data_IF_365756360351
#
_entry.id   IF_365756360351
#
_cell.length_a   1.000
_cell.length_b   1.000
_cell.length_c   1.000
_cell.angle_alpha   90.00
_cell.angle_beta   90.00
_cell.angle_gamma   90.00
#
_symmetry.space_group_name_H-M   'P 1'
#
loop_
_entity.id
_entity.type
_entity.pdbx_description
1 polymer ?
#
# COMPACT_ATOMS: atom_id res chain seq x y z
N UNK A 1 0.67 -1.01 -13.42
CA UNK A 1 -0.49 -1.49 -13.05
C UNK A 1 -0.55 -1.29 -11.71
N UNK A 2 -1.00 -1.00 -10.79
CA UNK A 2 -1.32 -1.33 -9.61
C UNK A 2 -2.30 -2.66 -8.92
N UNK A 3 -1.42 -3.40 -8.02
CA UNK A 3 -2.47 -4.60 -7.70
C UNK A 3 -2.19 -4.10 -5.73
N UNK A 4 -3.52 -4.46 -5.08
CA UNK A 4 -3.94 -4.64 -3.87
C UNK A 4 -4.42 -6.04 -3.27
N UNK A 5 -3.76 -6.41 -2.65
CA UNK A 5 -4.29 -7.70 -1.74
C UNK A 5 -4.10 -7.69 -0.49
N UNK A 6 -4.96 -8.66 0.26
CA UNK A 6 -5.16 -8.81 2.07
C UNK A 6 -5.37 -7.47 2.83
N UNK A 7 -6.30 -6.87 2.30
CA UNK A 7 -6.77 -6.06 3.20
C UNK A 7 -8.00 -6.55 3.19
N UNK A 8 -7.44 -5.53 4.74
CA UNK A 8 -7.91 -5.47 6.58
C UNK A 8 -8.17 -4.10 6.78
N UNK A 9 -10.00 -3.97 7.72
CA UNK A 9 -9.86 -2.54 8.25
C UNK A 9 -10.30 -2.73 9.46
N UNK A 10 -9.39 -2.51 10.57
CA UNK A 10 -9.84 -2.46 12.10
C UNK A 10 -9.78 -1.35 12.93
N UNK A 11 -10.35 -1.26 14.13
CA UNK A 11 -10.29 -0.26 15.01
C UNK A 11 -11.62 0.29 15.41
N UNK A 12 -12.41 -0.32 14.16
CA UNK A 12 -13.83 1.00 14.86
C UNK A 12 -14.77 0.73 15.78
N UNK A 13 -14.21 -0.43 16.51
CA UNK A 13 -15.13 -0.31 17.95
C UNK A 13 -14.28 0.93 19.16
N UNK A 14 -12.69 0.70 18.95
CA UNK A 14 -12.02 2.11 19.47
C UNK A 14 -12.36 3.38 18.89
N UNK A 15 -12.74 3.49 17.84
CA UNK A 15 -12.87 4.76 16.83
C UNK A 15 -14.23 5.41 17.68
N UNK A 16 -15.04 4.34 17.50
CA UNK A 16 -16.58 4.85 18.26
C UNK A 16 -16.65 5.00 19.41
N UNK A 17 -15.97 4.60 20.51
CA UNK A 17 -15.23 4.67 21.66
C UNK A 17 -15.21 6.21 21.45
N UNK A 18 -13.83 6.17 20.83
CA UNK A 18 -13.39 7.54 20.76
C UNK A 18 -14.05 8.38 20.87
N UNK A 19 -14.81 8.80 19.63
CA UNK A 19 -15.45 10.06 18.98
C UNK A 19 -16.68 10.20 20.26
N UNK A 20 -17.36 9.53 21.23
CA UNK A 20 -18.28 9.64 22.25
C UNK A 20 -17.68 10.01 23.05
N UNK A 21 -16.55 9.37 23.31
CA UNK A 21 -15.82 10.57 24.53
C UNK A 21 -15.89 12.06 25.03
N UNK A 22 -15.55 13.01 24.19
CA UNK A 22 -16.15 14.31 24.37
C UNK A 22 -17.48 15.00 24.62
N UNK A 23 -18.67 13.84 24.72
CA UNK A 23 -20.03 13.88 24.42
C UNK A 23 -20.51 13.61 25.66
N UNK A 24 -19.30 12.34 26.29
CA UNK A 24 -20.08 11.55 27.51
C UNK A 24 -21.48 10.34 27.10
N UNK A 25 -21.09 9.95 25.61
CA UNK A 25 -22.85 10.00 25.11
C UNK A 25 -22.75 8.35 24.73
N UNK A 26 -21.45 7.81 25.63
CA UNK A 26 -21.58 6.04 25.20
C UNK A 26 -22.12 4.95 25.07
N UNK A 27 -23.92 5.37 25.96
CA UNK A 27 -24.64 5.03 26.12
C UNK A 27 -25.59 5.00 25.08
N UNK A 28 -25.50 5.78 24.02
CA UNK A 28 -26.04 6.13 22.95
C UNK A 28 -25.71 5.13 21.95
N UNK A 29 -24.29 4.64 21.88
CA UNK A 29 -24.20 3.74 20.90
C UNK A 29 -24.50 2.32 20.29
N UNK A 30 -25.10 1.99 19.10
CA UNK A 30 -25.54 1.07 18.61
C UNK A 30 -24.78 -0.29 17.75
N UNK A 31 -23.56 0.16 18.16
CA UNK A 31 -22.33 -0.36 16.96
C UNK A 31 -22.04 -1.57 18.09
N UNK A 32 -21.56 -3.00 17.50
CA UNK A 32 -21.34 -3.90 17.62
C UNK A 32 -20.68 -5.05 17.16
N UNK A 33 -20.34 -6.26 17.83
CA UNK A 33 -19.75 -7.34 17.18
C UNK A 33 -21.14 -8.11 16.89
N UNK A 34 -21.40 -8.39 15.40
CA UNK A 34 -22.46 -9.61 15.24
C UNK A 34 -22.12 -10.35 15.56
N UNK A 35 -23.61 -11.07 16.42
CA UNK A 35 -23.18 -13.07 16.61
C UNK A 35 -24.27 -13.32 15.80
N UNK A 36 -24.44 -14.02 14.90
CA UNK A 36 -25.42 -14.65 14.12
C UNK A 36 -25.76 -16.01 14.40
N UNK A 37 -24.66 -16.64 15.42
CA UNK A 37 -25.09 -17.72 16.25
C UNK A 37 -23.88 -18.10 17.51
N UNK A 38 -24.44 -18.09 18.71
CA UNK A 38 -24.14 -18.11 19.87
C UNK A 38 -23.37 -19.36 20.10
N UNK A 39 -23.86 -20.25 19.42
CA UNK A 39 -22.75 -21.64 19.43
C UNK A 39 -21.62 -21.77 18.43
N UNK A 40 -21.60 -20.93 17.86
CA UNK A 40 -20.44 -21.11 16.85
C UNK A 40 -19.20 -20.55 17.46
N UNK A 41 -18.22 -20.59 17.33
CA UNK A 41 -16.66 -19.92 17.81
C UNK A 41 -16.10 -18.98 17.67
N UNK A 42 -15.81 -18.55 18.42
CA UNK A 42 -15.19 -16.49 18.14
C UNK A 42 -14.91 -16.48 16.91
N UNK A 43 -14.25 -17.38 16.23
CA UNK A 43 -13.25 -17.29 15.05
C UNK A 43 -14.18 -17.06 13.88
N UNK A 44 -15.83 -17.28 13.67
CA UNK A 44 -16.78 -17.71 13.00
C UNK A 44 -17.60 -16.55 13.04
N UNK A 45 -17.48 -15.52 14.09
CA UNK A 45 -18.27 -14.13 14.42
C UNK A 45 -18.23 -13.28 13.01
N UNK A 46 -19.18 -12.92 12.53
CA UNK A 46 -19.22 -11.88 11.45
C UNK A 46 -18.75 -10.78 12.21
N UNK A 47 -17.87 -10.37 12.09
CA UNK A 47 -17.12 -8.68 11.74
C UNK A 47 -17.60 -7.49 13.35
N UNK A 48 -17.01 -6.78 13.28
CA UNK A 48 -17.83 -5.59 13.97
C UNK A 48 -18.98 -4.52 12.54
N UNK A 49 -20.10 -4.57 13.61
CA UNK A 49 -21.18 -3.94 12.70
C UNK A 49 -21.34 -2.11 13.06
N UNK A 50 -21.62 -1.49 12.13
CA UNK A 50 -21.77 0.03 13.23
C UNK A 50 -22.97 0.11 13.04
N UNK A 51 -23.51 0.61 13.67
CA UNK A 51 -24.87 0.93 14.24
C UNK A 51 -25.29 2.73 13.38
N UNK A 52 -26.66 2.72 13.42
CA UNK A 52 -27.15 3.72 12.26
C UNK A 52 -26.73 5.03 13.05
N UNK A 53 -26.98 5.15 14.62
CA UNK A 53 -26.53 6.22 15.40
C UNK A 53 -25.42 6.81 15.73
N UNK A 54 -24.09 5.24 15.22
CA UNK A 54 -22.89 5.86 15.27
C UNK A 54 -22.28 6.49 14.11
N UNK A 55 -22.59 5.74 12.73
CA UNK A 55 -22.56 6.60 11.57
C UNK A 55 -22.99 7.58 11.16
N UNK A 56 -24.55 8.27 11.40
CA UNK A 56 -24.88 9.39 12.21
C UNK A 56 -23.95 10.63 12.31
N UNK A 57 -22.90 10.10 14.01
CA UNK A 57 -21.93 10.94 14.80
C UNK A 57 -20.87 11.09 13.79
N UNK A 58 -20.45 9.74 13.02
CA UNK A 58 -19.03 10.04 12.28
C UNK A 58 -19.38 10.95 11.17
N UNK A 59 -20.60 10.89 10.52
CA UNK A 59 -20.95 11.65 9.19
C UNK A 59 -20.77 13.07 9.71
N UNK A 60 -21.78 13.65 10.54
CA UNK A 60 -21.50 15.11 12.06
C UNK A 60 -20.08 15.44 11.54
N UNK A 61 -19.75 14.84 12.29
CA UNK A 61 -17.85 15.06 12.73
C UNK A 61 -16.86 14.79 11.44
N UNK A 62 -17.39 14.13 10.37
CA UNK A 62 -16.18 14.49 9.38
C UNK A 62 -17.09 15.63 8.76
N UNK A 63 -18.33 16.44 8.50
CA UNK A 63 -18.67 17.48 7.86
C UNK A 63 -18.12 18.68 8.63
N UNK A 64 -17.99 18.54 10.22
CA UNK A 64 -17.17 19.59 10.93
C UNK A 64 -16.07 19.78 10.32
N UNK A 65 -14.77 18.98 9.86
CA UNK A 65 -13.68 19.21 9.67
C UNK A 65 -13.22 18.12 10.61
N UNK A 66 -11.71 18.70 10.04
CA UNK A 66 -9.93 17.26 10.51
C UNK A 66 -10.30 17.63 12.11
N UNK A 67 -10.62 18.71 12.96
CA UNK A 67 -10.99 18.98 14.57
C UNK A 67 -11.56 17.98 15.03
N UNK A 68 -12.19 17.81 14.46
CA UNK A 68 -13.58 17.22 14.74
C UNK A 68 -13.25 14.99 14.72
N UNK A 69 -13.15 15.03 13.41
CA UNK A 69 -13.27 13.62 12.82
C UNK A 69 -11.82 12.57 13.21
N UNK A 70 -11.17 13.22 14.35
CA UNK A 70 -10.05 12.32 14.87
C UNK A 70 -10.26 11.18 14.90
N UNK A 71 -11.57 10.34 14.84
CA UNK A 71 -11.94 9.05 15.10
C UNK A 71 -11.22 8.17 13.90
N UNK A 72 -10.72 9.18 12.68
CA UNK A 72 -10.81 8.60 11.30
C UNK A 72 -9.24 7.57 11.74
N UNK A 73 -8.08 8.56 12.37
CA UNK A 73 -7.12 8.08 12.71
C UNK A 73 -6.91 6.85 13.29
N UNK A 74 -8.18 6.09 14.27
CA UNK A 74 -7.86 4.96 14.92
C UNK A 74 -8.71 3.76 13.90
N UNK A 75 -9.25 3.86 12.92
CA UNK A 75 -9.90 3.28 11.88
C UNK A 75 -8.80 2.52 10.85
N UNK A 76 -7.98 1.63 10.90
CA UNK A 76 -6.75 1.59 10.72
C UNK A 76 -6.70 -0.08 9.52
N UNK A 77 -6.03 0.18 8.00
CA UNK A 77 -6.14 -0.52 7.16
C UNK A 77 -4.81 -1.44 7.08
N UNK A 78 -4.76 -2.55 7.15
CA UNK A 78 -3.96 -2.81 6.06
C UNK A 78 -3.45 -3.38 4.88
N UNK A 79 -2.86 -3.69 4.01
CA UNK A 79 -3.11 -4.15 2.51
C UNK A 79 -1.25 -4.52 1.83
N UNK A 80 -1.45 -5.15 1.12
CA UNK A 80 -0.33 -5.60 0.14
C UNK A 80 -0.52 -4.62 -1.07
N UNK A 81 0.44 -4.12 -1.21
CA UNK A 81 0.23 -3.22 -2.19
C UNK A 81 1.60 -3.40 -3.24
N UNK A 82 1.19 -3.74 -4.48
CA UNK A 82 2.44 -4.32 -5.59
C UNK A 82 2.41 -2.77 -6.57
N UNK A 83 3.24 -2.07 -6.49
CA UNK A 83 3.12 -0.83 -7.69
C UNK A 83 4.52 -0.57 -7.93
N UNK A 84 4.66 0.24 -9.00
CA UNK A 84 6.14 0.64 -9.94
C UNK A 84 6.61 1.86 -8.74
N UNK A 85 7.72 1.69 -8.62
CA UNK A 85 8.71 2.83 -7.86
C UNK A 85 7.98 4.21 -7.99
N UNK A 86 7.88 4.16 -9.15
CA UNK A 86 7.81 5.72 -9.55
C UNK A 86 6.57 6.24 -8.64
N UNK A 87 5.20 5.27 -8.23
CA UNK A 87 4.20 5.50 -7.74
C UNK A 87 4.55 5.60 -6.49
N UNK A 88 5.72 4.68 -5.95
CA UNK A 88 5.82 4.42 -4.47
C UNK A 88 6.93 5.79 -3.78
N UNK A 89 7.30 6.59 -4.98
CA UNK A 89 8.02 7.95 -4.41
C UNK A 89 6.98 8.46 -4.39
N UNK A 90 5.69 8.94 -4.70
CA UNK A 90 4.84 9.85 -4.47
C UNK A 90 3.93 9.42 -2.84
N UNK A 91 3.61 8.20 -2.79
CA UNK A 91 3.26 7.55 -1.76
C UNK A 91 4.15 7.81 -0.49
N UNK A 92 5.36 7.61 -0.64
CA UNK A 92 6.22 7.98 0.43
C UNK A 92 6.20 9.53 0.57
N UNK A 93 5.07 10.72 0.62
CA UNK A 93 5.00 11.51 1.01
C UNK A 93 4.06 11.56 1.75
N UNK A 94 3.50 10.35 1.97
CA UNK A 94 2.53 10.25 3.32
C UNK A 94 2.97 9.85 4.53
N UNK A 95 4.29 10.16 5.20
CA UNK A 95 4.63 9.82 5.96
C UNK A 95 3.77 9.42 7.18
N UNK A 96 2.50 10.68 7.64
CA UNK A 96 2.47 10.56 9.02
C UNK A 96 1.19 10.01 9.45
N UNK A 97 0.91 9.20 9.94
CA UNK A 97 0.17 7.74 10.17
C UNK A 97 -0.10 6.57 8.75
N UNK A 98 1.34 6.57 8.48
CA UNK A 98 1.53 5.63 7.20
C UNK A 98 2.31 4.72 7.58
N UNK A 99 2.94 3.48 8.04
CA UNK A 99 4.12 2.36 8.37
C UNK A 99 4.32 1.49 6.38
N UNK A 100 5.09 1.24 6.12
CA UNK A 100 5.34 0.62 4.84
C UNK A 100 6.66 -0.47 5.00
N UNK A 101 6.63 -1.70 4.54
CA UNK A 101 7.27 -3.05 5.13
C UNK A 101 7.89 -3.48 3.40
N UNK A 102 8.50 -3.43 2.87
CA UNK A 102 9.07 -3.24 1.34
C UNK A 102 9.99 -4.86 1.01
N UNK A 103 9.77 -5.23 0.17
CA UNK A 103 10.38 -6.46 -1.05
C UNK A 103 11.63 -5.43 -0.81
N UNK A 104 13.25 -5.72 -0.50
CA UNK A 104 14.55 -5.09 -0.75
C UNK A 104 14.84 -5.77 -1.91
N UNK A 105 14.86 -4.31 -2.69
CA UNK A 105 15.31 -4.05 -4.69
C UNK A 105 16.81 -3.83 -4.52
N UNK A 106 17.62 -4.08 -2.82
CA UNK A 106 19.07 -3.95 -2.65
C UNK A 106 19.55 -5.07 -2.11
N UNK A 107 19.17 -5.67 -1.17
CA UNK A 107 19.80 -6.97 -0.78
C UNK A 107 19.12 -8.05 -1.45
N UNK A 108 18.46 -8.10 -2.26
CA UNK A 108 17.33 -9.29 -2.78
C UNK A 108 17.20 -9.47 -4.11
N UNK A 109 17.42 -8.28 -5.00
CA UNK A 109 17.21 -7.79 -6.18
C UNK A 109 17.40 -9.39 -7.34
N UNK A 110 18.85 -9.83 -6.54
CA UNK A 110 19.50 -11.06 -7.65
C UNK A 110 19.11 -11.97 -7.41
N UNK A 111 17.79 -12.21 -6.31
CA UNK A 111 17.60 -13.76 -5.96
C UNK A 111 17.13 -14.57 -7.20
N UNK A 112 15.67 -13.84 -7.78
CA UNK A 112 15.20 -14.21 -8.64
C UNK A 112 15.50 -13.75 -10.24
N UNK A 113 15.21 -14.17 -11.53
CA UNK A 113 15.65 -13.62 -12.51
C UNK A 113 14.14 -12.57 -12.82
N UNK A 114 14.91 -11.36 -13.97
CA UNK A 114 14.10 -10.10 -14.30
C UNK A 114 13.17 -11.20 -15.12
N UNK A 115 11.64 -10.11 -15.12
CA UNK A 115 10.79 -10.44 -16.27
C UNK A 115 9.91 -9.41 -16.57
N UNK A 116 9.47 -9.50 -17.82
CA UNK A 116 8.37 -8.32 -18.33
C UNK A 116 7.44 -7.78 -16.93
N UNK A 117 7.01 -9.02 -16.15
CA UNK A 117 5.93 -9.01 -15.59
C UNK A 117 6.48 -8.21 -14.05
N UNK A 118 7.73 -7.87 -13.98
CA UNK A 118 8.22 -7.54 -13.32
C UNK A 118 8.13 -5.53 -13.15
N UNK A 119 7.46 -5.69 -14.26
CA UNK A 119 7.48 -3.54 -14.52
C UNK A 119 6.31 -3.34 -15.10
N UNK A 120 6.58 -2.15 -14.58
CA UNK A 120 5.08 -1.84 -15.41
C UNK A 120 5.53 -1.14 -16.61
N UNK A 121 4.34 -1.66 -17.80
CA UNK A 121 4.55 -1.53 -19.06
C UNK A 121 3.16 -1.11 -20.33
N UNK A 122 2.25 -0.56 -19.33
CA UNK A 122 1.13 -0.53 -19.62
C UNK A 122 0.92 0.82 -20.86
N UNK A 123 1.82 1.34 -20.87
CA UNK A 123 1.71 2.67 -21.62
C UNK A 123 2.98 2.49 -22.54
N UNK A 124 3.71 1.69 -22.44
CA UNK A 124 4.80 2.12 -23.31
C UNK A 124 4.49 1.56 -24.78
N UNK A 125 4.73 1.99 -25.92
CA UNK A 125 4.93 1.51 -27.30
C UNK A 125 6.27 0.95 -27.30
N UNK A 126 5.98 0.49 -28.74
CA UNK A 126 7.08 -0.97 -29.14
C UNK A 126 8.32 -0.38 -29.31
N UNK A 127 8.57 0.31 -29.44
CA UNK A 127 10.12 1.13 -29.54
C UNK A 127 10.67 1.06 -27.68
N UNK A 128 9.54 1.24 -27.40
CA UNK A 128 10.16 1.71 -25.35
C UNK A 128 9.89 0.37 -25.04
N UNK A 129 8.90 -0.52 -25.19
CA UNK A 129 9.00 -1.34 -24.82
C UNK A 129 10.57 -2.90 -25.21
N UNK A 130 10.42 -2.76 -26.68
CA UNK A 130 12.10 -2.97 -27.01
C UNK A 130 13.24 -2.95 -26.06
N UNK A 131 13.39 -1.40 -25.51
CA UNK A 131 14.58 -0.68 -24.98
C UNK A 131 14.24 -1.49 -23.64
N UNK A 132 13.32 -1.78 -23.13
CA UNK A 132 13.10 -2.40 -21.30
C UNK A 132 13.57 -3.81 -21.29
N UNK A 133 12.74 -4.76 -23.28
CA UNK A 133 13.35 -5.61 -22.72
C UNK A 133 15.20 -6.34 -22.77
N UNK A 134 15.42 -5.15 -24.29
CA UNK A 134 17.34 -5.01 -23.88
C UNK A 134 17.33 -5.14 -22.24
N UNK A 135 17.45 -4.18 -21.82
CA UNK A 135 17.73 -3.49 -20.34
C UNK A 135 17.04 -4.71 -19.02
N UNK A 136 16.01 -5.31 -19.51
CA UNK A 136 15.90 -6.86 -18.56
C UNK A 136 16.75 -7.92 -19.03
N UNK A 137 17.26 -8.18 -20.69
CA UNK A 137 18.36 -8.89 -20.50
C UNK A 137 19.77 -8.64 -19.66
N UNK A 138 20.09 -7.10 -20.25
CA UNK A 138 21.30 -6.55 -19.83
C UNK A 138 21.40 -6.99 -18.17
N UNK A 139 20.09 -6.44 -17.06
CA UNK A 139 19.94 -6.48 -15.99
C UNK A 139 20.37 -8.54 -15.47
N UNK A 140 19.96 -8.92 -16.18
CA UNK A 140 19.79 -10.61 -15.94
C UNK A 140 21.35 -10.65 -16.56
N UNK A 141 21.94 -10.74 -17.21
CA UNK A 141 23.34 -11.29 -17.49
C UNK A 141 24.27 -10.76 -16.71
N UNK A 142 24.22 -9.72 -15.66
CA UNK A 142 24.72 -8.90 -14.46
C UNK A 142 24.44 -9.62 -12.99
N UNK A 143 22.94 -10.09 -12.96
CA UNK A 143 22.69 -10.83 -11.99
C UNK A 143 23.07 -12.78 -12.02
N UNK A 144 23.06 -13.10 -13.51
CA UNK A 144 24.26 -14.61 -13.74
C UNK A 144 25.49 -14.38 -13.09
N UNK A 145 26.27 -13.40 -13.35
CA UNK A 145 27.49 -12.80 -13.01
C UNK A 145 27.77 -12.49 -11.71
N UNK A 146 27.04 -12.34 -11.08
CA UNK A 146 26.88 -11.56 -9.20
C UNK A 146 26.40 -13.21 -8.62
N UNK A 147 25.42 -13.98 -9.34
CA UNK A 147 25.17 -14.97 -8.10
C UNK A 147 26.15 -15.90 -9.22
N UNK A 148 27.12 -16.53 -9.74
CA UNK A 148 27.50 -17.43 -10.20
C UNK A 148 29.22 -16.98 -9.98
N UNK A 149 29.69 -15.73 -9.72
CA UNK A 149 30.54 -15.02 -9.03
C UNK A 149 31.75 -16.00 -8.15
N UNK A 150 32.81 -16.84 -8.96
CA UNK A 150 34.02 -17.18 -8.12
C UNK A 150 35.45 -16.56 -8.52
N UNK A 151 36.15 -16.89 -7.64
CA UNK A 151 37.52 -16.66 -7.65
C UNK A 151 37.86 -16.97 -8.99
N UNK A 152 39.15 -15.74 -9.58
CA UNK A 152 39.63 -16.39 -10.57
C UNK A 152 41.22 -17.09 -10.19
N UNK A 153 41.64 -17.64 -11.13
CA UNK A 153 43.33 -17.72 -10.59
C UNK A 153 44.12 -16.72 -10.38
N UNK A 154 44.46 -16.53 -9.60
CA UNK A 154 45.59 -15.45 -8.69
C UNK A 154 45.06 -14.43 -8.27
N UNK A 155 43.74 -14.59 -8.28
CA UNK A 155 42.69 -13.42 -7.58
C UNK A 155 42.41 -12.89 -5.79
N UNK A 156 43.77 -12.04 -5.65
CA UNK A 156 42.94 -12.06 -4.07
C UNK A 156 41.36 -11.77 -3.91
N UNK A 157 41.39 -12.47 -2.61
CA UNK A 157 39.79 -12.03 -1.64
C UNK A 157 39.11 -10.75 -1.93
N UNK A 158 40.68 -9.60 -1.66
CA UNK A 158 40.00 -8.19 -1.80
C UNK A 158 39.57 -7.86 -3.52
N UNK A 159 40.05 -8.49 -4.29
CA UNK A 159 39.88 -8.42 -6.04
C UNK A 159 38.71 -8.44 -6.45
N UNK A 160 38.21 -10.21 -5.75
CA UNK A 160 37.12 -10.83 -5.98
C UNK A 160 35.86 -10.41 -5.33
N UNK A 161 35.81 -9.45 -4.33
CA UNK A 161 34.87 -8.73 -3.89
C UNK A 161 34.39 -7.93 -4.42
N UNK A 162 35.76 -6.64 -4.84
CA UNK A 162 35.51 -5.59 -6.10
C UNK A 162 35.11 -5.90 -6.95
N UNK A 163 35.33 -7.07 -7.62
CA UNK A 163 34.94 -7.33 -8.89
C UNK A 163 33.15 -8.02 -8.70
N UNK A 164 33.03 -9.10 -7.85
CA UNK A 164 31.41 -9.38 -7.34
C UNK A 164 30.65 -7.95 -7.41
N UNK A 165 30.87 -7.04 -6.58
CA UNK A 165 30.40 -6.08 -6.16
C UNK A 165 30.23 -4.96 -7.77
N UNK A 166 30.72 -4.99 -8.39
CA UNK A 166 31.16 -4.12 -9.37
C UNK A 166 29.41 -4.86 -10.35
N UNK A 167 29.09 -6.08 -10.23
CA UNK A 167 28.27 -6.91 -11.59
C UNK A 167 26.92 -5.93 -10.50
N UNK A 168 27.24 -6.02 -8.98
CA UNK A 168 25.90 -5.40 -7.84
C UNK A 168 25.30 -4.22 -8.63
N UNK A 169 26.45 -3.62 -8.95
CA UNK A 169 26.25 -1.98 -9.07
C UNK A 169 25.81 -2.02 -10.32
N UNK A 170 25.79 -2.37 -11.51
CA UNK A 170 25.57 -2.42 -12.95
C UNK A 170 23.74 -2.87 -12.97
N UNK A 171 23.68 -3.62 -12.26
CA UNK A 171 21.74 -3.92 -11.42
C UNK A 171 21.22 -2.62 -10.79
N UNK A 172 21.92 -2.17 -10.20
CA UNK A 172 21.23 -0.97 -9.08
C UNK A 172 21.67 0.06 -9.59
N UNK A 173 22.30 0.94 -10.47
CA UNK A 173 22.28 1.95 -11.62
C UNK A 173 21.60 1.92 -12.45
N UNK A 174 20.93 1.01 -13.00
CA UNK A 174 20.10 0.90 -13.99
C UNK A 174 18.96 0.09 -13.82
N UNK A 175 18.64 -0.01 -12.79
CA UNK A 175 17.36 -0.46 -12.15
C UNK A 175 16.03 0.48 -12.79
N UNK A 176 15.02 0.57 -13.42
CA UNK A 176 13.87 1.01 -13.67
C UNK A 176 13.02 1.98 -12.89
N UNK A 177 12.50 3.17 -12.55
CA UNK A 177 11.76 2.98 -11.68
C UNK A 177 10.05 2.48 -12.11
N UNK A 178 9.81 1.90 -13.23
CA UNK A 178 9.15 1.43 -13.74
C UNK A 178 8.84 -0.24 -13.01
N UNK A 179 10.00 -0.74 -12.20
CA UNK A 179 9.72 -2.00 -11.57
C UNK A 179 8.77 -2.15 -10.15
N UNK A 180 8.04 -3.24 -10.13
CA UNK A 180 6.98 -3.15 -9.78
C UNK A 180 7.50 -3.67 -8.29
N UNK A 181 7.65 -2.58 -6.81
CA UNK A 181 7.90 -3.40 -5.59
C UNK A 181 6.64 -3.70 -4.94
N UNK A 182 6.69 -4.91 -4.22
CA UNK A 182 5.46 -5.51 -3.18
C UNK A 182 5.80 -4.52 -1.87
N UNK A 183 4.91 -3.97 -1.11
CA UNK A 183 5.21 -3.46 0.25
C UNK A 183 3.51 -3.83 1.05
N UNK A 184 3.38 -4.27 2.02
CA UNK A 184 2.76 -4.29 3.34
C UNK A 184 2.99 -3.39 4.13
N UNK A 185 1.69 -2.46 3.54
CA UNK A 185 1.12 -0.92 4.54
C UNK A 185 0.15 -1.07 5.44
N UNK A 186 -0.10 -0.26 6.26
CA UNK A 186 -0.48 0.30 7.21
C UNK A 186 -1.02 1.58 7.47
N UNK A 187 -2.07 2.14 6.93
CA UNK A 187 -2.63 3.67 7.48
C UNK A 187 -3.96 3.72 7.57
N UNK A 188 -4.09 4.87 8.12
CA UNK A 188 -5.39 5.47 8.73
C UNK A 188 -6.38 6.09 7.31
N UNK A 189 -7.70 5.76 8.13
CA UNK A 189 -8.99 6.78 7.33
C UNK A 189 -8.78 8.47 7.00
N UNK A 190 -8.26 8.57 8.23
CA UNK A 190 -7.54 10.11 7.58
C UNK A 190 -6.59 10.31 6.65
N UNK A 191 -5.66 9.57 6.03
CA UNK A 191 -4.72 9.21 5.98
C UNK A 191 -5.37 8.89 4.17
N UNK A 192 -5.66 7.92 4.26
CA UNK A 192 -6.87 8.04 3.17
C UNK A 192 -7.87 9.38 2.26
N UNK A 193 -8.64 9.81 3.26
CA UNK A 193 -8.97 10.88 3.15
C UNK A 193 -7.83 12.08 2.35
N UNK A 194 -6.97 12.23 3.01
CA UNK A 194 -5.82 13.29 2.22
C UNK A 194 -5.67 12.65 0.54
N UNK A 195 -5.42 11.24 0.97
CA UNK A 195 -4.83 10.49 -0.32
C UNK A 195 -5.59 11.07 -1.45
N UNK A 196 -7.22 10.72 -1.62
CA UNK A 196 -8.68 10.82 -2.33
C UNK A 196 -8.89 12.08 -2.71
N UNK A 197 -8.80 12.74 -1.82
CA UNK A 197 -8.88 14.48 -2.23
C UNK A 197 -7.60 14.99 -3.23
N UNK A 198 -6.61 14.72 -3.08
CA UNK A 198 -5.84 15.06 -4.02
C UNK A 198 -5.33 13.74 -4.83
N UNK A 199 -5.64 12.98 -4.97
CA UNK A 199 -5.18 11.58 -6.12
C UNK A 199 -6.40 11.04 -7.13
N UNK A 200 -7.57 11.16 -6.85
CA UNK A 200 -8.63 11.09 -7.23
C UNK A 200 -8.53 11.25 -9.00
N UNK A 201 -8.57 12.39 -9.14
CA UNK A 201 -8.05 13.10 -10.54
C UNK A 201 -6.46 12.86 -11.03
N UNK A 202 -5.81 12.35 -10.49
CA UNK A 202 -4.15 12.27 -11.03
C UNK A 202 -3.62 11.90 -12.42
N UNK A 203 -2.66 12.19 -12.79
CA UNK A 203 -2.14 11.89 -14.29
C UNK A 203 -1.74 10.34 -14.41
N UNK A 204 -1.30 9.77 -13.23
CA UNK A 204 -0.61 8.45 -13.00
C UNK A 204 -2.30 7.48 -12.90
N UNK A 205 -2.16 6.78 -13.72
CA UNK A 205 -3.65 5.28 -13.24
C UNK A 205 -3.52 5.03 -11.89
N UNK A 206 -2.16 4.35 -11.72
CA UNK A 206 -2.63 3.89 -10.50
C UNK A 206 -3.01 4.72 -9.32
N UNK A 207 -2.72 5.94 -9.76
CA UNK A 207 -3.54 6.66 -8.34
C UNK A 207 -5.17 6.59 -8.21
N UNK A 208 -5.77 6.19 -9.94
CA UNK A 208 -6.84 6.67 -10.15
C UNK A 208 -7.59 5.39 -9.54
N UNK A 209 -7.00 4.47 -9.37
CA UNK A 209 -7.19 2.86 -9.32
C UNK A 209 -6.91 2.75 -8.10
N UNK A 210 -5.91 2.80 -6.90
CA UNK A 210 -6.21 3.16 -5.82
C UNK A 210 -7.18 4.10 -5.21
N UNK A 211 -7.88 5.31 -5.97
CA UNK A 211 -8.89 5.68 -5.54
C UNK A 211 -10.26 4.81 -5.57
N UNK A 212 -10.27 4.17 -6.09
CA UNK A 212 -11.61 3.48 -6.72
C UNK A 212 -11.55 2.12 -6.37
N UNK A 213 -10.17 1.54 -5.38
CA UNK A 213 -10.02 0.71 -4.24
C UNK A 213 -10.65 1.38 -3.22
N UNK A 214 -10.17 2.66 -2.60
CA UNK A 214 -10.52 3.32 -1.95
C UNK A 214 -12.18 3.42 -1.72
N UNK A 215 -12.81 3.92 -2.64
CA UNK A 215 -14.64 3.56 -2.34
C UNK A 215 -14.63 2.51 -2.09
N UNK A 216 -14.26 1.13 -2.17
CA UNK A 216 -14.91 -0.04 -1.50
C UNK A 216 -14.53 -0.51 -0.72
N UNK A 217 -14.00 0.12 0.46
CA UNK A 217 -13.42 -0.05 1.77
C UNK A 217 -14.77 0.10 2.81
N UNK A 218 -14.71 -0.46 3.97
CA UNK A 218 -16.27 -0.35 4.70
C UNK A 218 -16.67 1.54 4.53
N UNK A 219 -17.50 1.93 4.43
CA UNK A 219 -18.29 3.50 5.17
C UNK A 219 -16.91 3.86 4.47
N UNK A 220 -16.83 4.16 3.11
CA UNK A 220 -15.79 4.66 2.23
C UNK A 220 -16.37 6.16 1.97
N UNK A 221 -17.82 6.57 2.40
CA UNK A 221 -18.21 7.72 2.49
C UNK A 221 -17.58 8.71 3.82
N UNK A 222 -16.96 8.25 4.80
CA UNK A 222 -16.23 9.09 5.56
C UNK A 222 -14.87 9.23 4.98
N UNK A 223 -14.35 8.69 3.96
CA UNK A 223 -13.21 9.01 3.17
C UNK A 223 -13.48 9.94 2.29
N UNK A 224 -14.14 9.26 1.39
CA UNK A 224 -14.75 10.19 0.09
C UNK A 224 -15.33 11.03 0.20
N UNK A 225 -16.19 11.63 1.37
CA UNK A 225 -17.30 12.51 1.96
C UNK A 225 -18.15 12.91 1.35
N UNK A 226 -18.25 11.47 0.43
CA UNK A 226 -19.71 11.49 -0.48
C UNK A 226 -20.92 11.35 0.05
N UNK A 227 -21.29 11.66 0.89
CA UNK A 227 -22.39 11.49 1.75
C UNK A 227 -23.92 11.39 1.46
N UNK A 228 -24.84 10.69 1.23
CA UNK A 228 -26.04 10.66 0.81
C UNK A 228 -26.71 11.34 1.40
N UNK A 229 -27.62 12.76 0.60
CA UNK A 229 -28.16 13.67 1.16
C UNK A 229 -29.46 12.93 1.95
N UNK A 230 -29.89 12.91 2.97
CA UNK A 230 -31.32 12.29 3.48
C UNK A 230 -32.55 13.38 3.33
#
# INVERSE_FOLDING_TARGET
MIKIENTEVVGWEHAIRGMRNPKNSWDKSDSGYVVNDIEKPYSEWEGFSVGPNDKELMQKLCKAGTDHRKFMRMIVVYADITAPLYWWKEFDTYKVGTVANSCSTMHKIHEKEFTLDDFSTEHLENFSWNRLDDLITHLNIYREKFVNASQKFNESDEQFKVRKKSYWWQMIQLFPSSYNQKRTIMLNYEVLANIYKSRRNHKLDEWVEFCKIIETLPHSELITQKFSEN
#
